data_IF_942475311487
#
_entry.id   IF_942475311487
#
_cell.length_a   1.000
_cell.length_b   1.000
_cell.length_c   1.000
_cell.angle_alpha   90.00
_cell.angle_beta   90.00
_cell.angle_gamma   90.00
#
_symmetry.space_group_name_H-M   'P 1'
#
loop_
_entity.id
_entity.type
_entity.pdbx_description
1 polymer ?
#
# COMPACT_ATOMS: atom_id res chain seq x y z
N UNK A 1 -11.39 20.87 -20.91
CA UNK A 1 -12.41 21.07 -21.67
C UNK A 1 -12.22 22.11 -23.10
N UNK A 2 -11.31 23.25 -22.97
CA UNK A 2 -11.29 24.47 -24.00
C UNK A 2 -10.58 23.59 -25.05
N UNK A 3 -9.69 22.43 -25.08
CA UNK A 3 -9.44 21.60 -26.23
C UNK A 3 -10.32 20.84 -26.72
N UNK A 4 -11.42 20.70 -26.24
CA UNK A 4 -12.65 19.66 -27.19
C UNK A 4 -13.60 20.86 -27.52
N UNK A 5 -13.78 21.73 -27.05
CA UNK A 5 -14.26 23.02 -27.33
C UNK A 5 -13.88 23.66 -28.98
N UNK A 6 -12.66 23.29 -28.58
CA UNK A 6 -11.42 24.29 -30.08
C UNK A 6 -11.22 23.26 -31.37
N UNK A 7 -11.57 21.65 -31.05
CA UNK A 7 -11.59 20.86 -32.04
C UNK A 7 -12.70 19.87 -31.91
N UNK A 8 -13.57 20.08 -31.63
CA UNK A 8 -14.73 18.70 -31.71
C UNK A 8 -15.55 18.00 -32.40
N UNK A 9 -14.60 18.27 -33.80
CA UNK A 9 -14.64 17.33 -35.02
C UNK A 9 -13.48 16.32 -34.84
N UNK A 10 -12.25 16.33 -34.31
CA UNK A 10 -11.35 15.86 -34.31
C UNK A 10 -11.96 14.31 -32.67
N UNK A 11 -11.90 13.25 -33.55
CA UNK A 11 -12.39 12.12 -32.62
C UNK A 11 -11.70 11.75 -31.97
N UNK A 12 -9.92 11.39 -32.24
CA UNK A 12 -9.16 10.92 -31.36
C UNK A 12 -8.75 11.49 -30.14
N UNK A 13 -8.63 13.10 -30.50
CA UNK A 13 -8.54 14.16 -29.27
C UNK A 13 -9.98 14.14 -28.34
N UNK A 14 -10.90 13.99 -28.56
CA UNK A 14 -12.03 14.02 -27.67
C UNK A 14 -11.95 12.31 -26.72
N UNK A 15 -11.78 10.88 -27.69
CA UNK A 15 -11.54 9.97 -26.87
C UNK A 15 -9.88 10.02 -26.30
N UNK A 16 -9.35 10.52 -26.27
CA UNK A 16 -8.26 10.69 -25.13
C UNK A 16 -8.34 11.46 -24.34
N UNK A 17 -9.51 12.45 -24.39
CA UNK A 17 -9.68 13.43 -23.39
C UNK A 17 -10.86 12.37 -22.24
N UNK A 18 -12.04 11.99 -22.87
CA UNK A 18 -12.75 10.88 -22.05
C UNK A 18 -11.98 10.09 -21.46
N UNK A 19 -10.46 9.06 -22.02
CA UNK A 19 -10.17 8.46 -21.29
C UNK A 19 -9.29 9.34 -20.23
N UNK A 20 -8.48 10.16 -20.19
CA UNK A 20 -8.18 10.85 -18.80
C UNK A 20 -9.23 11.48 -17.94
N UNK A 21 -10.28 11.93 -18.16
CA UNK A 21 -11.77 12.15 -17.50
C UNK A 21 -11.54 10.99 -16.57
N UNK A 22 -12.08 9.64 -17.22
CA UNK A 22 -12.13 8.61 -16.79
C UNK A 22 -11.08 8.41 -15.49
N UNK A 23 -9.69 7.97 -15.62
CA UNK A 23 -8.76 7.93 -14.80
C UNK A 23 -8.75 9.38 -14.02
N UNK A 24 -9.29 10.47 -13.79
CA UNK A 24 -9.46 11.31 -13.00
C UNK A 24 -10.85 10.76 -12.13
N UNK A 25 -12.06 10.45 -12.68
CA UNK A 25 -12.90 10.48 -11.75
C UNK A 25 -12.59 9.35 -10.86
N UNK A 26 -11.81 7.96 -11.60
CA UNK A 26 -12.01 7.11 -10.28
C UNK A 26 -10.82 7.32 -9.51
N UNK A 27 -9.59 8.34 -10.00
CA UNK A 27 -8.67 8.62 -9.09
C UNK A 27 -9.24 9.18 -7.71
N UNK A 28 -10.33 10.77 -8.00
CA UNK A 28 -11.67 11.08 -6.80
C UNK A 28 -12.38 10.20 -5.86
N UNK A 29 -12.65 8.84 -6.37
CA UNK A 29 -13.39 8.25 -6.45
C UNK A 29 -12.48 7.40 -5.06
N UNK A 30 -11.49 6.78 -5.60
CA UNK A 30 -10.19 5.73 -4.40
C UNK A 30 -10.11 7.36 -3.01
N UNK A 31 -10.01 8.38 -3.57
CA UNK A 31 -9.57 9.97 -2.70
C UNK A 31 -10.51 9.63 -1.57
N UNK A 32 -12.01 9.70 -2.04
CA UNK A 32 -13.15 10.06 -1.50
C UNK A 32 -13.06 8.77 -0.58
N UNK A 33 -13.05 7.45 -1.30
CA UNK A 33 -13.41 6.30 -0.05
C UNK A 33 -12.41 5.90 0.74
N UNK A 34 -11.07 6.47 0.65
CA UNK A 34 -9.41 6.34 1.20
C UNK A 34 -9.94 7.42 2.82
N UNK A 35 -10.18 8.51 2.59
CA UNK A 35 -10.90 9.30 3.23
C UNK A 35 -11.60 9.17 4.80
N UNK A 36 -13.11 8.07 4.08
CA UNK A 36 -13.73 7.94 4.31
C UNK A 36 -13.85 7.05 5.38
N UNK A 37 -12.60 6.37 4.94
CA UNK A 37 -12.33 4.73 5.96
C UNK A 37 -11.39 5.32 6.93
N UNK A 38 -10.32 6.04 6.30
CA UNK A 38 -9.21 6.94 7.48
C UNK A 38 -10.08 8.04 8.61
N UNK A 39 -11.13 8.58 8.00
CA UNK A 39 -12.22 9.28 9.18
C UNK A 39 -12.82 7.86 10.25
N UNK A 40 -13.37 7.14 9.90
CA UNK A 40 -13.89 6.05 10.69
C UNK A 40 -13.44 5.09 11.33
N UNK A 41 -12.05 5.08 10.74
CA UNK A 41 -10.89 4.39 11.92
C UNK A 41 -10.39 5.17 12.81
N UNK A 42 -10.21 6.53 12.66
CA UNK A 42 -9.97 7.77 13.41
C UNK A 42 -10.90 8.38 14.88
N UNK A 43 -11.95 7.96 14.45
CA UNK A 43 -13.44 8.21 15.29
C UNK A 43 -13.55 7.01 15.86
N UNK A 44 -12.85 5.96 16.21
CA UNK A 44 -13.10 4.86 16.80
C UNK A 44 -14.19 3.83 16.69
N UNK A 45 -15.24 4.26 15.11
CA UNK A 45 -16.30 3.55 15.06
C UNK A 45 -16.19 2.13 14.18
N UNK A 46 -14.75 1.88 14.00
CA UNK A 46 -14.96 0.60 13.53
C UNK A 46 -14.87 -0.43 14.37
N UNK A 47 -15.25 -1.47 14.62
CA UNK A 47 -14.93 -2.76 15.26
C UNK A 47 -14.52 -3.73 14.30
N UNK A 48 -13.08 -3.90 14.44
CA UNK A 48 -12.49 -5.23 14.21
C UNK A 48 -12.97 -6.28 14.15
N UNK A 49 -13.74 -7.28 13.62
CA UNK A 49 -13.36 -8.87 13.70
C UNK A 49 -12.74 -9.52 13.68
N UNK A 50 -11.06 -9.39 14.32
CA UNK A 50 -10.09 -10.02 14.54
C UNK A 50 -10.47 -11.92 15.17
N UNK A 51 -9.92 -12.61 13.48
CA UNK A 51 -9.91 -13.96 13.89
C UNK A 51 -8.80 -14.34 13.57
N UNK A 52 -8.51 -15.72 13.88
CA UNK A 52 -7.14 -17.00 13.75
C UNK A 52 -7.20 -16.66 12.19
N UNK A 53 -6.14 -16.20 11.59
CA UNK A 53 -6.17 -16.34 10.21
C UNK A 53 -4.42 -17.06 9.37
N UNK A 54 -4.56 -18.16 8.70
CA UNK A 54 -2.92 -18.16 8.49
C UNK A 54 -2.78 -17.17 7.25
N UNK A 55 -1.57 -16.49 7.88
CA UNK A 55 -0.28 -15.86 7.21
C UNK A 55 -0.14 -15.90 5.30
N UNK A 56 0.13 -16.89 5.13
CA UNK A 56 -0.08 -17.15 3.96
C UNK A 56 -1.35 -16.94 3.49
N UNK A 57 -2.41 -16.82 3.54
CA UNK A 57 -3.85 -16.68 3.26
C UNK A 57 -3.95 -15.15 2.74
N UNK A 58 -3.52 -15.01 3.85
CA UNK A 58 -3.65 -13.12 4.26
C UNK A 58 -2.96 -12.37 3.54
N UNK A 59 -1.19 -12.96 2.67
CA UNK A 59 -0.58 -12.31 2.06
C UNK A 59 -1.43 -12.75 0.66
N UNK A 60 -1.48 -13.77 0.28
CA UNK A 60 -2.13 -14.29 -1.17
C UNK A 60 -3.44 -13.16 -1.25
N UNK A 61 -4.13 -12.62 -0.35
CA UNK A 61 -5.28 -12.28 -0.55
C UNK A 61 -5.04 -10.86 -0.74
N UNK A 62 -4.00 -10.51 -0.26
CA UNK A 62 -3.52 -8.76 0.05
C UNK A 62 -2.83 -8.42 -1.41
N UNK A 63 -2.20 -9.60 -2.13
CA UNK A 63 -1.57 -9.03 -3.47
C UNK A 63 -2.04 -10.13 -4.48
N UNK A 64 -3.05 -10.25 -4.57
CA UNK A 64 -3.96 -10.97 -5.39
C UNK A 64 -3.74 -9.98 -6.77
N UNK A 65 -4.44 -9.04 -6.80
CA UNK A 65 -4.90 -7.84 -7.95
C UNK A 65 -3.17 -7.53 -8.67
N UNK A 66 -2.36 -7.35 -6.85
CA UNK A 66 -1.16 -6.71 -7.40
C UNK A 66 0.23 -7.66 -7.81
N UNK A 67 -0.04 -8.96 -7.84
CA UNK A 67 0.41 -9.82 -8.46
C UNK A 67 0.80 -9.65 -10.41
N UNK A 68 -0.62 -9.61 -11.14
CA UNK A 68 -0.69 -9.09 -12.39
C UNK A 68 0.17 -7.60 -13.11
N UNK A 69 -0.26 -6.61 -12.04
CA UNK A 69 1.13 -5.80 -12.10
C UNK A 69 1.65 -5.91 -12.02
N UNK A 70 2.70 -5.94 -10.66
CA UNK A 70 4.48 -6.44 -10.94
C UNK A 70 4.55 -7.44 -12.04
N UNK A 71 3.90 -8.51 -12.27
CA UNK A 71 4.57 -9.09 -13.89
C UNK A 71 4.32 -8.06 -15.05
N UNK A 72 3.44 -7.48 -15.09
CA UNK A 72 2.88 -6.09 -16.49
C UNK A 72 4.33 -5.00 -16.44
N UNK A 73 4.86 -5.04 -15.38
CA UNK A 73 5.95 -4.37 -14.88
C UNK A 73 7.33 -4.32 -14.78
N UNK A 74 7.26 -5.82 -15.43
CA UNK A 74 8.65 -6.73 -14.97
C UNK A 74 9.43 -6.67 -13.35
N UNK A 75 8.54 -6.40 -12.83
CA UNK A 75 8.56 -6.40 -11.30
C UNK A 75 8.19 -8.04 -10.66
N UNK A 76 9.42 -8.62 -9.33
CA UNK A 76 9.04 -9.90 -8.93
C UNK A 76 8.52 -9.63 -7.75
N UNK A 77 7.79 -10.54 -7.17
CA UNK A 77 6.99 -10.63 -5.91
C UNK A 77 7.62 -11.94 -5.40
N UNK A 78 8.70 -12.17 -4.02
CA UNK A 78 8.93 -13.19 -3.44
C UNK A 78 8.17 -13.30 -2.23
N UNK A 79 7.81 -13.97 -1.74
CA UNK A 79 6.93 -14.40 -0.16
C UNK A 79 7.71 -15.61 0.25
N UNK A 80 7.99 -15.75 1.59
CA UNK A 80 9.09 -16.67 2.25
C UNK A 80 8.06 -16.39 3.98
N UNK A 81 8.10 -17.64 4.03
CA UNK A 81 7.38 -17.55 5.49
C UNK A 81 7.06 -19.02 5.88
N UNK A 82 6.89 -19.53 6.93
CA UNK A 82 6.13 -20.36 7.69
C UNK A 82 4.65 -20.09 7.37
N UNK A 83 4.29 -21.59 6.20
CA UNK A 83 2.36 -21.53 5.94
C UNK A 83 1.61 -21.83 7.56
N UNK A 84 2.04 -22.63 8.32
CA UNK A 84 1.33 -22.60 9.41
C UNK A 84 1.24 -21.77 10.40
N UNK A 85 2.09 -21.11 10.10
CA UNK A 85 1.84 -19.49 11.29
C UNK A 85 0.32 -19.14 11.13
N UNK A 86 -0.37 -18.37 12.04
CA UNK A 86 -1.32 -17.92 12.47
C UNK A 86 -1.30 -16.80 12.73
N UNK A 87 -2.01 -15.53 13.17
CA UNK A 87 -1.83 -14.11 13.09
C UNK A 87 -3.68 -14.40 13.61
N UNK A 88 -3.77 -13.32 14.73
CA UNK A 88 -5.60 -13.13 15.14
C UNK A 88 -5.54 -11.67 14.55
N UNK A 89 -5.99 -11.23 13.35
CA UNK A 89 -6.47 -9.96 13.06
C UNK A 89 -7.53 -9.83 12.25
N UNK A 90 -8.21 -8.86 11.48
CA UNK A 90 -9.28 -8.85 10.80
C UNK A 90 -9.10 -8.64 9.11
N UNK A 91 -9.10 -9.87 9.20
CA UNK A 91 -8.14 -10.58 7.32
C UNK A 91 -8.43 -9.20 6.82
N UNK A 92 -9.66 -8.89 6.25
CA UNK A 92 -9.94 -7.61 5.01
C UNK A 92 -9.18 -6.33 5.25
N UNK A 93 -9.31 -5.82 6.96
CA UNK A 93 -8.88 -4.85 6.96
C UNK A 93 -7.46 -4.88 7.15
N UNK A 94 -6.56 -5.92 7.10
CA UNK A 94 -5.25 -6.18 7.40
C UNK A 94 -4.51 -6.70 6.07
N UNK A 95 -5.53 -6.80 5.08
CA UNK A 95 -5.32 -7.14 3.52
C UNK A 95 -5.15 -6.04 2.86
N UNK A 96 -5.80 -5.08 3.28
CA UNK A 96 -6.18 -3.55 3.05
C UNK A 96 -4.92 -2.99 3.03
N UNK A 97 -4.20 -3.37 3.98
CA UNK A 97 -3.25 -2.57 5.34
C UNK A 97 -1.79 -2.96 3.82
N UNK A 98 -1.72 -3.84 4.17
CA UNK A 98 -0.32 -4.67 3.19
C UNK A 98 -0.32 -4.64 1.50
N UNK A 99 -1.54 -4.66 1.09
CA UNK A 99 -2.03 -4.18 -0.44
C UNK A 99 -1.48 -2.77 -0.72
N UNK A 100 -1.67 -1.63 0.31
CA UNK A 100 -1.81 -0.21 0.12
C UNK A 100 0.33 -0.50 0.41
N UNK A 101 0.45 -0.86 1.04
CA UNK A 101 2.62 -0.86 1.57
C UNK A 101 2.78 -1.64 0.19
N UNK A 102 2.26 -2.82 -0.18
CA UNK A 102 3.00 -3.55 -1.31
C UNK A 102 2.52 -2.92 -2.98
N UNK A 103 1.71 -1.96 -3.08
CA UNK A 103 1.53 -0.91 -4.18
C UNK A 103 2.44 0.24 -3.94
N UNK A 104 3.01 0.94 -2.93
CA UNK A 104 3.88 1.88 -3.05
C UNK A 104 5.12 1.04 -2.92
N UNK A 105 5.70 -0.03 -2.67
CA UNK A 105 6.38 -0.57 -2.85
C UNK A 105 6.77 -1.02 -4.55
N UNK A 106 5.61 -1.29 -5.18
CA UNK A 106 5.51 -1.19 -6.54
C UNK A 106 5.64 0.31 -7.54
N UNK A 107 5.47 0.95 -6.76
CA UNK A 107 5.02 2.09 -7.16
C UNK A 107 6.35 3.02 -7.40
N UNK A 108 7.46 2.67 -6.32
CA UNK A 108 8.70 2.90 -6.16
C UNK A 108 9.89 2.11 -6.85
N UNK A 109 9.40 0.97 -6.90
CA UNK A 109 10.44 -0.18 -7.72
C UNK A 109 10.86 0.16 -9.03
N UNK A 110 11.92 -0.34 -9.60
CA UNK A 110 12.11 0.63 -10.84
C UNK A 110 12.19 -1.26 -11.55
N UNK A 111 12.25 -0.99 -13.07
CA UNK A 111 11.43 -2.49 -13.85
C UNK A 111 13.16 -3.19 -13.61
N UNK A 112 12.49 -4.65 -13.05
CA UNK A 112 13.29 -5.72 -12.91
C UNK A 112 13.61 -5.64 -11.52
N UNK A 113 12.97 -4.63 -10.85
CA UNK A 113 12.82 -4.72 -9.55
C UNK A 113 12.21 -5.72 -8.74
N UNK A 114 12.42 -6.00 -7.24
CA UNK A 114 11.92 -7.36 -6.43
C UNK A 114 11.25 -6.24 -4.76
N UNK A 115 9.96 -7.15 -4.72
CA UNK A 115 9.55 -6.53 -3.55
C UNK A 115 9.51 -8.41 -3.00
N UNK A 116 10.18 -8.13 -1.48
CA UNK A 116 9.79 -9.70 -0.78
C UNK A 116 8.83 -9.28 0.89
N UNK A 117 8.10 -10.63 1.03
CA UNK A 117 7.31 -10.56 1.78
C UNK A 117 7.68 -11.52 2.40
N UNK A 118 7.78 -11.35 3.63
CA UNK A 118 8.31 -12.18 4.91
C UNK A 118 7.34 -12.07 6.04
N UNK A 119 7.92 -12.98 7.16
CA UNK A 119 7.03 -13.07 8.53
C UNK A 119 7.77 -13.86 9.85
N UNK A 120 8.11 -13.41 10.31
CA UNK A 120 8.19 -14.54 11.41
C UNK A 120 7.38 -14.65 13.08
N UNK A 121 7.43 -14.72 13.98
CA UNK A 121 6.99 -15.12 15.14
C UNK A 121 8.28 -15.14 16.50
N UNK A 122 7.95 -14.67 17.32
CA UNK A 122 8.96 -14.34 18.38
C UNK A 122 7.85 -14.68 19.58
N UNK A 123 8.50 -14.96 21.09
CA UNK A 123 7.36 -14.87 21.51
C UNK A 123 6.78 -13.96 22.51
N UNK A 124 7.37 -12.68 21.64
CA UNK A 124 6.67 -11.58 22.38
C UNK A 124 5.71 -10.88 21.13
N UNK A 125 6.11 -10.78 19.88
CA UNK A 125 5.50 -10.48 18.90
C UNK A 125 5.34 -11.24 17.26
N UNK A 126 4.43 -11.00 16.58
CA UNK A 126 4.44 -11.54 15.15
C UNK A 126 4.59 -10.19 14.13
N UNK A 127 5.42 -10.53 13.35
CA UNK A 127 5.95 -9.34 12.28
C UNK A 127 5.73 -9.74 11.03
N UNK A 128 5.24 -8.97 10.22
CA UNK A 128 5.51 -9.33 8.41
C UNK A 128 5.94 -8.38 7.96
N UNK A 129 7.27 -8.57 7.52
CA UNK A 129 8.37 -7.48 6.66
C UNK A 129 7.73 -7.30 5.42
N UNK A 130 7.61 -6.29 4.56
CA UNK A 130 7.52 -5.88 3.13
C UNK A 130 8.65 -5.15 2.72
N UNK A 131 9.41 -5.82 1.90
CA UNK A 131 10.90 -4.63 1.79
C UNK A 131 10.61 -4.50 0.06
N UNK A 132 11.42 -3.93 -0.57
CA UNK A 132 11.36 -3.65 -1.71
C UNK A 132 13.26 -2.88 -1.93
N UNK A 133 13.49 -3.34 -2.99
CA UNK A 133 14.79 -2.45 -3.91
C UNK A 133 14.82 -1.85 -4.37
N UNK A 134 13.89 -0.69 -4.33
CA UNK A 134 13.54 1.17 -4.51
C UNK A 134 14.66 1.64 -4.77
N UNK A 135 14.27 2.91 -4.73
CA UNK A 135 15.01 4.02 -4.57
C UNK A 135 15.00 4.56 -3.16
N UNK A 136 14.54 3.92 -2.03
CA UNK A 136 14.60 4.49 -1.00
C UNK A 136 13.57 5.99 -0.97
N UNK A 137 14.01 5.79 0.93
CA UNK A 137 13.40 7.20 1.34
C UNK A 137 14.33 8.14 1.39
N UNK A 138 14.21 9.63 1.41
CA UNK A 138 14.96 10.71 1.94
C UNK A 138 15.50 10.43 4.07
N UNK A 139 16.39 10.24 4.43
CA UNK A 139 16.21 10.82 5.99
C UNK A 139 15.22 11.65 6.56
N UNK A 140 14.96 12.96 5.94
CA UNK A 140 14.09 14.03 6.12
C UNK A 140 12.60 13.82 6.10
N UNK A 141 12.09 12.77 5.18
CA UNK A 141 11.23 12.15 4.58
C UNK A 141 10.20 10.79 5.53
N UNK A 142 11.04 10.14 5.89
CA UNK A 142 10.84 8.77 6.48
C UNK A 142 10.02 8.94 7.49
N UNK A 143 9.78 10.68 8.90
CA UNK A 143 8.93 10.37 9.65
C UNK A 143 7.60 11.11 8.77
N UNK A 144 7.95 11.71 7.64
CA UNK A 144 6.70 12.31 7.56
C UNK A 144 5.77 11.28 6.13
N UNK A 145 6.45 10.03 5.91
CA UNK A 145 5.48 8.77 5.04
C UNK A 145 4.21 8.70 5.85
N UNK A 146 4.15 8.63 7.07
CA UNK A 146 2.54 8.62 7.43
C UNK A 146 1.72 9.48 7.46
N UNK A 147 2.26 10.96 7.26
CA UNK A 147 1.37 11.77 7.41
C UNK A 147 0.64 11.89 5.61
N UNK A 148 -0.49 12.09 5.82
CA UNK A 148 -1.75 12.59 4.85
C UNK A 148 -1.37 13.19 4.11
N UNK A 149 -1.96 13.00 2.54
CA UNK A 149 -1.06 13.59 1.65
C UNK A 149 0.00 14.33 1.44
N UNK A 150 0.76 13.61 2.34
CA UNK A 150 2.52 13.77 2.23
C UNK A 150 3.15 12.89 1.20
N UNK A 151 3.51 13.59 0.34
CA UNK A 151 4.67 12.80 -0.55
C UNK A 151 5.82 13.93 -0.73
N UNK A 152 6.88 13.11 -0.67
CA UNK A 152 8.69 13.23 -1.52
C UNK A 152 8.88 14.27 -2.10
N UNK A 153 9.13 15.36 -1.85
CA UNK A 153 9.51 16.32 -3.39
C UNK A 153 10.07 15.51 -4.08
N UNK A 154 10.91 14.22 -3.92
CA UNK A 154 11.81 13.69 -5.35
C UNK A 154 10.80 12.10 -5.55
N UNK A 155 9.76 12.20 -5.11
CA UNK A 155 9.27 10.86 -5.41
C UNK A 155 8.91 11.31 -7.34
N UNK A 156 9.10 9.92 -8.14
CA UNK A 156 8.89 10.02 -9.62
C UNK A 156 7.48 9.79 -9.46
N UNK A 157 6.96 9.32 -8.95
CA UNK A 157 5.37 9.12 -8.90
C UNK A 157 4.80 10.02 -9.09
N UNK A 158 4.20 10.62 -10.02
CA UNK A 158 2.93 11.64 -10.56
C UNK A 158 1.77 11.14 -9.62
N UNK A 159 1.10 9.78 -9.19
CA UNK A 159 -0.04 9.31 -9.73
C UNK A 159 -0.46 9.34 -8.35
N UNK A 160 0.24 8.91 -7.02
CA UNK A 160 -0.20 8.64 -5.46
C UNK A 160 -0.74 9.95 -5.12
N UNK A 161 -1.72 9.58 -4.27
CA UNK A 161 -2.63 10.92 -3.69
C UNK A 161 -2.13 11.29 -2.15
N UNK A 162 -0.94 9.93 -1.74
CA UNK A 162 -0.31 10.43 -0.47
C UNK A 162 -1.03 9.77 0.73
N UNK A 163 -2.74 9.11 0.63
CA UNK A 163 -3.42 8.72 1.55
C UNK A 163 -3.03 6.47 1.91
N UNK A 164 -2.13 5.82 1.31
CA UNK A 164 -2.11 4.83 1.28
C UNK A 164 -1.33 4.55 2.63
N UNK A 165 -0.51 5.06 2.99
CA UNK A 165 1.11 4.24 4.03
C UNK A 165 -0.01 5.10 4.96
N UNK A 166 -0.78 6.52 4.92
CA UNK A 166 -1.39 6.45 6.48
C UNK A 166 -2.68 5.81 6.70
N UNK A 167 -3.52 5.06 5.77
CA UNK A 167 -4.46 4.09 5.78
C UNK A 167 -3.73 3.20 6.68
N UNK A 168 -2.57 2.36 6.01
CA UNK A 168 -1.79 1.74 6.77
C UNK A 168 -1.54 1.62 7.89
N UNK A 169 -1.30 2.55 8.06
CA UNK A 169 -1.24 2.89 9.24
C UNK A 169 -2.66 2.99 10.42
N UNK A 170 -3.45 3.59 9.96
CA UNK A 170 -4.39 3.56 10.90
C UNK A 170 -5.21 2.35 11.20
N UNK A 171 -5.34 1.40 10.16
CA UNK A 171 -5.65 0.21 9.93
C UNK A 171 -4.86 -0.89 11.45
N UNK A 172 -3.39 -0.60 10.72
CA UNK A 172 -2.65 -1.74 11.88
C UNK A 172 -2.70 -0.80 13.22
N UNK A 173 -2.42 -0.02 13.56
CA UNK A 173 -2.49 0.78 15.02
C UNK A 173 -3.88 0.53 15.64
N UNK A 174 -5.21 0.53 14.83
CA UNK A 174 -6.39 0.82 14.95
C UNK A 174 -6.92 -0.87 15.88
N UNK A 175 -6.23 -1.90 15.30
CA UNK A 175 -5.86 -3.58 15.77
C UNK A 175 -5.07 -3.54 16.77
N UNK A 176 -4.44 -2.53 17.44
CA UNK A 176 -3.03 -2.43 18.32
C UNK A 176 -2.07 -3.17 18.27
N UNK A 177 -1.84 -2.77 16.18
CA UNK A 177 -0.25 -3.11 16.20
C UNK A 177 0.36 -1.65 16.05
N UNK A 178 1.49 -1.75 15.81
CA UNK A 178 3.14 -0.94 15.15
C UNK A 178 3.04 -1.35 13.67
N UNK A 179 3.48 -0.19 13.40
CA UNK A 179 3.98 -0.03 11.59
C UNK A 179 5.27 0.69 11.70
N UNK A 180 6.11 0.13 11.38
CA UNK A 180 7.66 0.71 11.08
C UNK A 180 7.93 0.74 9.88
N UNK A 181 8.74 1.90 9.41
CA UNK A 181 9.68 1.90 8.46
C UNK A 181 11.34 1.96 8.65
N UNK A 182 12.06 1.24 7.87
CA UNK A 182 13.32 1.26 7.40
C UNK A 182 13.55 1.74 6.31
N UNK A 183 14.51 2.71 5.59
CA UNK A 183 14.84 3.21 4.36
C UNK A 183 16.39 3.98 4.21
N UNK A 184 16.93 3.24 3.18
CA UNK A 184 18.48 3.88 2.34
C UNK A 184 18.13 4.68 1.10
N UNK A 185 18.35 5.55 1.07
CA UNK A 185 18.44 5.90 -0.18
C UNK A 185 19.17 5.03 -1.17
N UNK A 186 18.91 4.34 -2.50
CA UNK A 186 19.25 3.75 -3.47
C UNK A 186 19.30 2.32 -2.86
N UNK A 187 18.86 1.58 -1.67
CA UNK A 187 18.95 0.05 -1.25
C UNK A 187 17.43 0.11 -1.08
N UNK A 188 16.51 0.50 -0.82
CA UNK A 188 15.10 0.04 -1.14
C UNK A 188 14.37 0.40 0.46
N UNK A 189 13.17 0.41 0.80
CA UNK A 189 12.40 0.17 2.49
C UNK A 189 11.89 -1.05 2.61
N UNK A 190 12.08 -1.02 3.78
CA UNK A 190 11.67 -2.06 4.58
C UNK A 190 10.28 -1.40 5.38
N UNK A 191 9.45 -1.90 4.62
CA UNK A 191 8.20 -1.82 6.41
C UNK A 191 8.18 -3.28 6.83
N UNK A 192 7.95 -2.97 8.75
CA UNK A 192 7.41 -4.11 8.89
C UNK A 192 5.90 -3.75 9.90
N UNK A 193 5.43 -4.53 10.14
CA UNK A 193 4.09 -4.67 10.61
C UNK A 193 4.33 -5.84 11.28
N UNK A 194 4.25 -5.12 13.45
CA UNK A 194 4.54 -5.78 14.56
C UNK A 194 2.99 -5.73 14.94
N UNK A 195 2.57 -7.19 15.85
CA UNK A 195 1.48 -7.25 16.39
C UNK A 195 2.14 -7.92 17.94
N UNK A 196 0.86 -7.80 18.38
CA UNK A 196 1.77 -8.58 19.85
C UNK A 196 1.16 -10.10 19.84
N UNK A 197 2.11 -11.45 20.70
CA UNK A 197 1.77 -12.48 20.69
C UNK A 197 0.22 -12.80 22.05
N UNK A 198 -0.27 -13.30 21.77
CA UNK A 198 -1.00 -13.52 22.72
C UNK A 198 -0.64 -14.61 23.11
N UNK A 199 -0.11 -14.70 24.83
CA UNK A 199 0.23 -15.75 25.56
C UNK A 199 -0.47 -16.68 25.19
#
# INVERSE_FOLDING_TARGET
>A
QEIVENEPDNAETVRQFVAKMGISLKRMEQLILSMLKITRLDTGNIVFEKNKCRVSELISHSINELTTRAKNENKEIQIEGDDEQQLICDMDWTSEAIGNIVKNALDHTQDGGMICITWERTPAMFRILISDNGNGIAPEDIHHIFKRFYRSKHSLDTQGIGLGLPLAKSIIEGQGGIISAQSEVGNGTTFTLSFLTEL
#
